data_IF_454842744370
#
_entry.id   IF_454842744370
#
_cell.length_a   1.000
_cell.length_b   1.000
_cell.length_c   1.000
_cell.angle_alpha   90.00
_cell.angle_beta   90.00
_cell.angle_gamma   90.00
#
_symmetry.space_group_name_H-M   'P 1'
#
loop_
_entity.id
_entity.type
_entity.pdbx_description
1 polymer ?
#
# COMPACT_ATOMS: atom_id res chain seq x y z
N UNK A 1 14.92 16.43 -7.70
CA UNK A 1 12.91 16.36 -7.68
C UNK A 1 13.17 14.56 -6.78
N UNK A 2 11.95 14.94 -5.53
CA UNK A 2 11.63 13.67 -5.07
C UNK A 2 10.68 12.24 -6.00
N UNK A 3 11.26 11.52 -5.69
CA UNK A 3 10.84 9.75 -6.61
C UNK A 3 9.68 9.29 -5.56
N UNK A 4 8.71 9.03 -5.74
CA UNK A 4 7.54 8.26 -5.47
C UNK A 4 7.68 6.77 -6.25
N UNK A 5 7.63 5.68 -5.55
CA UNK A 5 7.48 4.22 -5.58
C UNK A 5 5.67 3.93 -5.40
N UNK A 6 5.15 3.64 -6.42
CA UNK A 6 3.72 3.55 -5.52
C UNK A 6 3.05 1.65 -6.75
N UNK A 7 2.44 0.89 -5.72
CA UNK A 7 2.16 -0.43 -6.11
C UNK A 7 0.50 -0.01 -6.92
N UNK A 8 0.23 -0.31 -7.81
CA UNK A 8 -1.45 -0.30 -8.24
C UNK A 8 -1.77 0.98 -8.34
N UNK A 9 -1.84 1.53 -9.44
CA UNK A 9 -2.23 3.02 -9.96
C UNK A 9 -2.84 2.69 -11.04
N UNK A 10 -3.75 1.94 -11.47
CA UNK A 10 -4.55 1.80 -12.61
C UNK A 10 -6.06 1.96 -12.08
N UNK A 11 -6.16 2.17 -10.71
CA UNK A 11 -7.59 2.67 -10.21
C UNK A 11 -7.95 3.13 -8.69
N UNK A 12 -8.68 3.51 -8.23
CA UNK A 12 -8.95 3.96 -7.05
C UNK A 12 -7.54 4.59 -5.94
N UNK A 13 -7.70 4.24 -4.97
CA UNK A 13 -6.98 4.76 -3.83
C UNK A 13 -5.22 5.54 -4.55
N UNK A 14 -4.77 4.15 -5.13
CA UNK A 14 -3.75 4.18 -5.66
C UNK A 14 -3.43 5.19 -7.02
N UNK A 15 -4.33 5.30 -8.12
CA UNK A 15 -4.07 6.49 -8.66
C UNK A 15 -4.45 7.51 -8.49
N UNK A 16 -5.13 8.32 -7.45
CA UNK A 16 -5.60 9.76 -6.75
C UNK A 16 -4.71 10.04 -5.94
N UNK A 17 -3.57 8.67 -5.17
CA UNK A 17 -1.95 9.59 -5.05
C UNK A 17 -1.46 9.63 -5.97
N UNK A 18 -1.04 8.73 -7.10
CA UNK A 18 0.11 9.14 -8.22
C UNK A 18 -0.47 10.51 -8.68
N UNK A 19 -1.72 11.22 -8.70
CA UNK A 19 -2.32 12.37 -9.55
C UNK A 19 -1.84 13.23 -8.37
N UNK A 20 -1.65 13.08 -7.00
CA UNK A 20 -1.64 13.85 -6.52
C UNK A 20 -0.26 14.47 -6.45
N UNK A 21 0.77 13.13 -6.90
CA UNK A 21 1.94 13.45 -6.49
C UNK A 21 2.76 14.24 -7.79
N UNK A 22 2.31 13.48 -8.69
CA UNK A 22 2.31 14.13 -10.10
C UNK A 22 2.06 15.96 -9.85
N UNK A 23 1.00 15.89 -9.42
CA UNK A 23 0.46 17.29 -9.26
C UNK A 23 1.73 18.41 -8.48
N UNK A 24 2.52 18.12 -7.76
CA UNK A 24 3.41 18.20 -6.73
C UNK A 24 4.63 18.39 -7.42
N UNK A 25 4.79 17.77 -8.81
CA UNK A 25 6.05 17.48 -9.18
C UNK A 25 6.95 17.03 -9.08
N UNK A 26 6.80 15.57 -8.19
CA UNK A 26 7.66 14.22 -8.05
C UNK A 26 7.54 13.64 -9.40
N UNK A 27 8.98 12.80 -9.49
CA UNK A 27 8.50 12.08 -10.16
C UNK A 27 7.55 10.84 -9.57
N UNK A 28 6.80 9.97 -9.98
CA UNK A 28 5.62 8.80 -10.08
C UNK A 28 6.34 7.64 -11.21
N UNK A 29 7.10 6.51 -10.16
CA UNK A 29 7.29 4.73 -10.47
C UNK A 29 6.06 4.22 -10.59
N UNK A 30 4.92 4.27 -10.99
CA UNK A 30 3.62 3.41 -10.47
C UNK A 30 4.39 2.05 -11.34
N UNK A 31 2.90 1.37 -10.64
CA UNK A 31 2.66 -0.24 -11.25
C UNK A 31 1.43 -0.44 -11.13
N UNK A 32 1.15 -1.85 -12.00
CA UNK A 32 -0.49 -2.43 -12.31
C UNK A 32 0.07 -3.67 -12.64
N UNK A 33 -1.17 -4.83 -12.73
CA UNK A 33 -1.23 -6.00 -13.35
C UNK A 33 -0.57 -6.16 -14.88
N UNK A 34 -1.16 -4.69 -15.43
CA UNK A 34 -1.07 -4.60 -16.84
C UNK A 34 -0.23 -4.03 -17.37
N UNK A 35 0.37 -3.20 -16.07
CA UNK A 35 1.23 -2.18 -16.63
C UNK A 35 0.69 -0.27 -17.39
N UNK A 36 -0.59 -0.80 -17.15
CA UNK A 36 -1.76 0.23 -17.53
C UNK A 36 -1.73 1.48 -16.53
N UNK A 37 -1.95 2.42 -16.89
CA UNK A 37 -2.21 3.88 -15.97
C UNK A 37 -3.20 4.88 -17.14
N UNK A 38 -4.54 5.17 -16.26
CA UNK A 38 -5.01 6.24 -17.38
C UNK A 38 -4.58 7.56 -16.85
N UNK A 39 -3.29 7.82 -16.16
CA UNK A 39 -2.76 8.92 -16.84
C UNK A 39 -1.54 9.37 -17.34
N UNK A 40 -1.92 10.57 -18.19
CA UNK A 40 -0.85 11.21 -18.92
C UNK A 40 -0.24 12.43 -18.52
N UNK A 41 1.62 11.76 -17.81
CA UNK A 41 2.54 13.05 -17.28
C UNK A 41 3.61 12.72 -17.81
N UNK A 42 4.70 13.66 -18.25
CA UNK A 42 5.82 13.61 -18.56
C UNK A 42 6.87 12.77 -16.99
N UNK A 43 6.42 13.34 -16.13
CA UNK A 43 6.65 12.64 -14.58
C UNK A 43 6.60 11.21 -14.04
N UNK A 44 5.44 10.68 -15.14
CA UNK A 44 5.10 9.49 -14.89
C UNK A 44 5.66 8.12 -15.54
N UNK A 45 6.21 7.17 -15.01
CA UNK A 45 6.37 5.61 -15.27
C UNK A 45 5.72 4.67 -14.69
N UNK A 46 5.22 4.30 -15.66
CA UNK A 46 4.29 2.95 -15.83
C UNK A 46 4.72 1.58 -15.98
N UNK A 47 4.71 0.27 -14.99
CA UNK A 47 5.74 -0.90 -14.88
C UNK A 47 4.56 -1.78 -14.95
N UNK A 48 4.30 -2.84 -15.78
CA UNK A 48 3.64 -4.16 -15.09
C UNK A 48 4.28 -4.79 -14.43
N UNK A 49 3.53 -4.94 -13.38
CA UNK A 49 4.05 -5.69 -11.80
C UNK A 49 2.95 -6.35 -11.04
N UNK A 50 3.39 -7.93 -11.23
CA UNK A 50 2.05 -8.66 -10.58
C UNK A 50 2.78 -8.92 -9.31
N UNK A 51 2.27 -8.85 -7.88
CA UNK A 51 3.13 -8.80 -6.53
C UNK A 51 3.35 -10.77 -6.15
N UNK A 52 2.13 -11.40 -6.75
CA UNK A 52 2.07 -12.91 -6.64
C UNK A 52 3.59 -13.98 -7.52
N UNK A 53 4.27 -12.91 -8.33
CA UNK A 53 5.25 -13.38 -9.58
C UNK A 53 6.78 -12.88 -8.79
N UNK A 54 7.06 -13.56 -8.61
CA UNK A 54 8.80 -12.90 -7.34
C UNK A 54 9.55 -12.89 -8.66
N UNK A 55 9.59 -13.51 -10.42
CA UNK A 55 10.18 -12.93 -11.34
C UNK A 55 9.94 -11.52 -11.57
N UNK A 56 8.73 -11.30 -11.15
CA UNK A 56 8.16 -9.53 -11.91
C UNK A 56 8.88 -8.53 -10.71
N UNK A 57 8.84 -9.02 -9.65
CA UNK A 57 9.23 -8.46 -8.86
C UNK A 57 10.86 -7.89 -8.90
N UNK A 58 11.49 -8.92 -9.16
CA UNK A 58 13.05 -9.16 -9.48
C UNK A 58 13.54 -8.25 -10.78
N UNK A 59 12.81 -8.30 -11.62
CA UNK A 59 12.47 -7.13 -12.63
C UNK A 59 12.60 -5.94 -12.52
N UNK A 60 11.44 -6.02 -12.28
CA UNK A 60 11.31 -4.33 -11.64
C UNK A 60 11.46 -3.76 -10.64
N UNK A 61 12.38 -4.27 -9.87
CA UNK A 61 13.30 -3.71 -8.53
C UNK A 61 14.64 -3.24 -8.72
N UNK A 62 15.36 -4.01 -10.09
CA UNK A 62 16.56 -4.41 -10.34
C UNK A 62 17.03 -2.87 -10.78
N UNK A 63 16.49 -2.28 -11.53
CA UNK A 63 16.46 -1.02 -12.46
C UNK A 63 16.22 0.61 -11.45
N UNK A 64 14.73 0.03 -10.59
CA UNK A 64 14.98 1.44 -9.68
C UNK A 64 15.49 2.63 -9.21
N UNK A 65 15.86 3.76 -9.46
CA UNK A 65 16.34 4.58 -9.11
C UNK A 65 16.44 4.90 -7.95
N UNK A 66 16.97 6.27 -7.17
CA UNK A 66 17.08 6.05 -5.79
C UNK A 66 15.37 6.44 -5.47
N UNK A 67 14.94 6.20 -4.18
CA UNK A 67 13.25 5.94 -3.59
C UNK A 67 13.26 7.29 -2.80
N UNK A 68 12.45 8.39 -2.99
CA UNK A 68 12.08 9.06 -1.49
C UNK A 68 10.93 8.58 -0.56
N UNK A 69 9.85 7.69 -1.25
CA UNK A 69 8.62 7.66 -1.08
C UNK A 69 8.75 6.16 -1.59
N UNK A 70 7.70 4.79 -0.75
CA UNK A 70 7.43 3.54 -1.17
C UNK A 70 6.02 3.51 -0.74
N UNK A 71 5.42 4.04 -1.77
CA UNK A 71 3.83 3.22 -1.11
C UNK A 71 2.99 1.64 -1.49
N UNK A 72 3.24 0.84 -1.02
CA UNK A 72 2.50 -0.41 -0.87
C UNK A 72 1.12 -0.64 -1.08
N UNK A 73 0.52 -0.22 -2.33
CA UNK A 73 -1.02 0.26 -2.43
C UNK A 73 -1.87 -0.96 -3.05
N UNK A 74 -1.11 -1.74 -3.74
CA UNK A 74 -1.67 -2.82 -4.41
C UNK A 74 -1.99 -4.05 -3.53
N UNK A 75 -3.75 -4.77 -3.44
CA UNK A 75 -3.96 -5.47 -2.12
C UNK A 75 -4.89 -6.04 -3.30
N UNK A 76 -6.00 -7.53 -2.47
CA UNK A 76 -7.19 -7.92 -3.22
C UNK A 76 -7.73 -8.19 -1.43
N UNK A 77 -9.20 -8.07 -2.07
CA UNK A 77 -9.89 -9.20 -1.59
C UNK A 77 -10.35 -9.90 -2.09
N UNK A 78 -10.66 -11.34 -1.79
CA UNK A 78 -10.58 -12.19 -3.10
C UNK A 78 -12.30 -13.11 -2.57
N UNK A 79 -12.33 -13.36 -1.13
CA UNK A 79 -13.26 -13.95 -0.63
C UNK A 79 -14.74 -13.03 -0.90
N UNK A 80 -15.53 -13.44 -0.56
CA UNK A 80 -17.03 -12.90 -0.34
C UNK A 80 -17.64 -11.92 0.76
N UNK A 81 -18.35 -11.15 0.92
CA UNK A 81 -18.44 -10.10 1.86
C UNK A 81 -19.03 -10.21 2.77
N UNK A 82 -19.56 -11.77 3.08
CA UNK A 82 -20.64 -12.61 3.68
C UNK A 82 -19.71 -14.08 4.12
N UNK A 83 -18.79 -14.55 3.80
CA UNK A 83 -17.79 -15.04 4.13
C UNK A 83 -17.14 -15.49 5.25
N UNK A 84 -17.37 -16.39 6.00
CA UNK A 84 -16.75 -16.61 7.38
C UNK A 84 -15.57 -17.78 7.52
N UNK A 85 -15.97 -18.83 6.10
CA UNK A 85 -15.22 -20.25 6.35
C UNK A 85 -13.76 -19.74 5.49
N UNK A 86 -12.78 -20.48 5.96
CA UNK A 86 -11.42 -20.45 5.07
C UNK A 86 -11.15 -21.07 3.95
N UNK A 87 -11.56 -20.69 2.85
CA UNK A 87 -10.95 -21.07 1.86
C UNK A 87 -9.48 -21.27 1.63
N UNK A 88 -8.72 -22.23 1.76
CA UNK A 88 -7.27 -22.06 1.64
C UNK A 88 -6.66 -21.70 0.50
N UNK A 89 -7.59 -22.01 -0.84
CA UNK A 89 -7.08 -21.51 -2.19
C UNK A 89 -6.90 -20.00 -2.44
N UNK A 90 -8.05 -19.36 -1.80
CA UNK A 90 -8.05 -17.64 -1.77
C UNK A 90 -7.64 -17.24 -0.20
N UNK A 91 -7.38 -17.80 0.18
CA UNK A 91 -6.45 -17.79 1.37
C UNK A 91 -5.07 -17.13 0.83
N UNK A 92 -4.21 -17.79 0.19
CA UNK A 92 -2.80 -18.37 -0.24
C UNK A 92 -2.72 -17.32 -1.41
N UNK A 93 -3.83 -17.45 -2.43
CA UNK A 93 -4.19 -16.09 -3.33
C UNK A 93 -3.71 -14.43 -2.42
N UNK A 94 -4.68 -14.53 -1.49
CA UNK A 94 -4.76 -13.14 -0.83
C UNK A 94 -3.10 -13.04 -0.20
N UNK A 95 -2.54 -14.01 0.05
CA UNK A 95 -0.98 -13.58 1.17
C UNK A 95 0.13 -13.50 0.27
N UNK A 96 0.16 -13.98 -0.87
CA UNK A 96 0.83 -13.79 -2.14
C UNK A 96 0.77 -12.49 -2.42
N UNK A 97 -0.28 -11.96 -2.74
CA UNK A 97 -0.44 -10.41 -2.72
C UNK A 97 -0.21 -9.48 -1.56
N UNK A 98 -1.34 -9.13 -0.87
CA UNK A 98 -1.25 -8.57 0.08
C UNK A 98 0.40 -8.59 1.02
N UNK A 99 0.49 -9.68 1.36
CA UNK A 99 1.90 -9.52 1.98
C UNK A 99 2.96 -10.30 1.30
N UNK A 100 3.33 -11.33 1.07
CA UNK A 100 4.73 -12.02 0.39
C UNK A 100 5.40 -11.05 -0.66
N UNK A 101 4.67 -10.89 -1.59
CA UNK A 101 5.02 -9.55 -3.06
C UNK A 101 5.70 -8.36 -2.55
N UNK A 102 4.48 -7.89 -1.23
CA UNK A 102 5.01 -6.97 -0.62
C UNK A 102 5.90 -6.57 0.09
N UNK A 103 5.77 -7.74 1.07
CA UNK A 103 7.58 -8.05 1.39
C UNK A 103 8.69 -8.16 0.39
N UNK A 104 8.46 -9.09 -0.27
CA UNK A 104 9.12 -9.04 -1.09
C UNK A 104 9.63 -7.93 -2.04
N UNK A 105 8.78 -7.05 -2.51
CA UNK A 105 9.24 -6.32 -3.22
C UNK A 105 9.59 -4.55 -2.50
N UNK A 106 9.72 -4.77 -0.93
CA UNK A 106 9.61 -3.79 -0.15
C UNK A 106 11.15 -4.12 0.13
N UNK A 107 11.62 -5.46 0.44
CA UNK A 107 13.05 -5.71 0.97
C UNK A 107 14.08 -5.25 -0.59
N UNK A 108 13.36 -5.81 -1.39
CA UNK A 108 14.39 -5.32 -2.49
C UNK A 108 14.62 -4.14 -2.88
N UNK A 109 13.33 -3.20 -2.68
CA UNK A 109 13.87 -1.55 -2.44
C UNK A 109 14.50 -1.15 -1.48
N UNK A 110 15.10 -1.87 -0.30
CA UNK A 110 16.19 -1.56 0.88
C UNK A 110 16.89 -0.61 0.61
N UNK A 111 17.59 -1.44 -0.29
CA UNK A 111 19.01 -0.58 -1.15
C UNK A 111 18.72 0.48 -1.69
N UNK A 112 17.71 1.20 -2.16
CA UNK A 112 17.19 1.98 -3.38
C UNK A 112 16.68 3.15 -2.09
N UNK A 113 16.33 3.00 -1.20
CA UNK A 113 16.18 4.20 -0.64
C UNK A 113 17.63 5.19 -0.08
N UNK A 114 16.57 6.67 -0.74
CA UNK A 114 17.59 8.11 0.42
C UNK A 114 17.70 8.24 1.92
N UNK A 115 18.72 8.37 2.73
CA UNK A 115 18.19 8.94 3.82
C UNK A 115 17.11 10.01 3.55
N UNK A 116 15.81 9.36 5.12
CA UNK A 116 15.07 10.07 5.47
C UNK A 116 13.78 9.33 4.53
N UNK A 117 13.87 8.65 3.59
CA UNK A 117 13.02 7.93 3.00
C UNK A 117 11.94 7.50 3.69
N UNK A 118 10.94 6.83 3.31
CA UNK A 118 9.49 6.72 4.22
C UNK A 118 8.79 5.40 3.30
N UNK A 119 8.15 4.31 4.00
CA UNK A 119 7.19 3.27 3.30
C UNK A 119 6.10 3.89 4.16
N UNK A 120 4.67 3.76 3.18
CA UNK A 120 3.55 3.49 3.75
C UNK A 120 2.95 2.45 3.31
N UNK A 121 2.22 1.30 4.03
CA UNK A 121 1.82 0.27 4.31
C UNK A 121 0.56 0.69 3.90
N UNK A 122 -0.61 0.45 2.82
CA UNK A 122 -1.85 0.40 2.88
C UNK A 122 -2.17 -0.83 3.23
N UNK A 123 -2.80 -0.55 4.70
CA UNK A 123 -3.20 -1.66 5.34
C UNK A 123 -5.05 -1.63 5.57
N UNK A 124 -5.54 -1.93 6.90
CA UNK A 124 -6.76 -1.53 7.12
C UNK A 124 -6.86 -1.65 8.71
N UNK A 125 -8.14 -0.95 8.92
CA UNK A 125 -8.71 -1.22 10.49
C UNK A 125 -9.64 -2.64 10.95
N UNK A 126 -9.69 -3.31 9.24
CA UNK A 126 -9.18 -4.65 9.62
C UNK A 126 -8.49 -5.90 9.91
N UNK A 127 -6.90 -5.47 9.74
CA UNK A 127 -6.07 -5.80 10.63
C UNK A 127 -5.83 -5.47 11.71
N UNK A 128 -6.74 -4.59 12.52
CA UNK A 128 -6.58 -4.03 13.41
C UNK A 128 -6.83 -5.17 14.90
N UNK A 129 -6.16 -5.39 15.99
CA UNK A 129 -6.81 -6.59 16.59
C UNK A 129 -7.05 -6.16 17.81
N UNK A 130 -7.31 -4.56 18.10
CA UNK A 130 -8.49 -3.73 18.72
C UNK A 130 -9.93 -3.62 17.68
N UNK A 131 -9.95 -3.97 16.74
CA UNK A 131 -10.82 -3.81 15.89
C UNK A 131 -11.95 -4.66 16.19
N UNK A 132 -13.41 -4.38 16.23
CA UNK A 132 -14.19 -5.02 16.88
C UNK A 132 -14.31 -6.47 15.24
N UNK A 133 -13.77 -7.44 15.99
CA UNK A 133 -13.32 -8.46 14.94
C UNK A 133 -14.77 -9.55 14.58
N UNK A 134 -15.29 -8.75 13.52
CA UNK A 134 -16.37 -9.82 13.27
C UNK A 134 -16.21 -11.28 12.41
N UNK A 135 -16.88 -12.51 12.19
CA UNK A 135 -15.77 -13.47 11.41
C UNK A 135 -16.16 -13.23 10.33
N UNK A 136 -16.64 -12.12 9.81
CA UNK A 136 -16.71 -11.87 7.94
C UNK A 136 -15.14 -11.55 7.45
N UNK A 137 -14.64 -11.88 6.10
CA UNK A 137 -13.55 -11.55 5.31
C UNK A 137 -12.41 -11.65 6.56
N UNK A 138 -11.99 -13.30 6.49
CA UNK A 138 -10.70 -13.65 7.54
C UNK A 138 -9.77 -14.03 6.86
N UNK A 139 -9.53 -14.08 5.34
CA UNK A 139 -8.72 -14.05 5.19
C UNK A 139 -7.49 -12.94 4.36
N UNK A 140 -8.72 -11.64 4.39
CA UNK A 140 -7.97 -10.32 4.14
C UNK A 140 -7.69 -9.61 5.49
N UNK A 141 -8.68 -9.84 6.74
CA UNK A 141 -8.15 -9.49 7.89
C UNK A 141 -6.64 -10.22 8.41
N UNK A 142 -6.74 -11.51 7.72
CA UNK A 142 -5.19 -11.83 8.81
C UNK A 142 -4.08 -11.33 7.50
N UNK A 143 -4.67 -11.02 6.82
CA UNK A 143 -3.37 -10.34 5.16
C UNK A 143 -3.12 -8.94 5.76
N UNK A 144 -3.99 -8.08 6.30
CA UNK A 144 -3.55 -7.21 6.77
C UNK A 144 -3.34 -6.79 8.23
N UNK A 145 -3.21 -8.03 8.89
CA UNK A 145 -2.98 -8.01 10.60
C UNK A 145 -1.19 -8.58 10.33
N UNK A 146 -1.18 -9.41 9.41
CA UNK A 146 0.01 -9.63 8.98
C UNK A 146 1.47 -8.34 8.43
N UNK A 147 0.52 -8.17 7.56
CA UNK A 147 1.04 -6.24 7.43
C UNK A 147 1.09 -5.52 8.31
N UNK A 148 0.22 -5.55 9.43
CA UNK A 148 0.58 -4.33 10.51
C UNK A 148 1.87 -4.83 11.48
N UNK A 149 2.11 -6.39 11.48
CA UNK A 149 3.22 -7.08 12.25
C UNK A 149 4.45 -6.58 11.32
N UNK A 150 4.48 -6.73 10.32
CA UNK A 150 5.58 -6.52 9.22
C UNK A 150 6.24 -5.26 9.21
N UNK A 151 5.30 -4.21 9.40
CA UNK A 151 5.26 -2.52 9.59
C UNK A 151 6.09 -2.03 10.77
N UNK A 152 5.88 -2.79 11.65
CA UNK A 152 6.39 -2.81 13.11
C UNK A 152 7.80 -3.24 13.35
N UNK A 153 7.64 -4.42 12.69
CA UNK A 153 9.29 -5.18 12.23
C UNK A 153 10.63 -4.15 11.77
N UNK A 154 9.62 -3.71 10.39
CA UNK A 154 10.44 -2.75 9.59
C UNK A 154 11.02 -1.66 10.23
N UNK A 155 10.14 -1.22 10.86
CA UNK A 155 10.47 0.07 11.58
C UNK A 155 11.28 0.37 12.78
N UNK A 156 11.39 -0.69 13.32
CA UNK A 156 12.43 -1.50 14.54
C UNK A 156 14.14 -1.72 13.42
N UNK A 157 13.96 -2.33 12.67
CA UNK A 157 15.02 -2.76 11.81
C UNK A 157 15.40 -1.39 10.76
N UNK A 158 14.81 -1.05 10.50
CA UNK A 158 15.22 0.66 9.45
C UNK A 158 15.04 1.94 10.47
N UNK A 159 15.49 2.14 11.40
CA UNK A 159 15.63 3.53 11.95
C UNK A 159 15.88 4.85 10.87
N UNK A 160 16.93 4.50 10.08
CA UNK A 160 16.69 5.62 9.41
C UNK A 160 15.72 5.66 8.08
N UNK A 161 14.35 4.79 8.18
CA UNK A 161 13.31 4.75 7.56
C UNK A 161 12.39 5.15 8.08
N UNK A 162 10.98 5.92 7.33
CA UNK A 162 10.27 6.10 8.54
C UNK A 162 9.40 5.57 7.70
N UNK A 163 8.94 4.11 8.54
CA UNK A 163 8.00 3.07 8.37
C UNK A 163 6.18 3.91 9.02
N UNK A 164 4.91 3.56 7.87
CA UNK A 164 4.15 4.06 8.58
C UNK A 164 3.17 2.51 7.83
N UNK A 165 1.79 2.31 8.74
CA UNK A 165 0.62 1.56 8.31
C UNK A 165 -0.39 2.71 8.45
N UNK A 166 -1.04 2.29 7.47
CA UNK A 166 -2.09 3.24 7.41
C UNK A 166 -3.80 2.58 6.90
N UNK A 167 -4.76 2.90 7.32
CA UNK A 167 -5.81 2.52 7.53
C UNK A 167 -6.51 3.38 6.61
N UNK A 168 -7.02 3.02 4.90
CA UNK A 168 -7.76 4.24 4.25
C UNK A 168 -8.96 4.60 4.94
N UNK A 169 -9.76 3.65 5.73
CA UNK A 169 -11.39 3.37 6.13
C UNK A 169 -12.10 2.68 5.06
N UNK A 170 -13.09 3.07 4.74
CA UNK A 170 -14.39 2.66 4.19
C UNK A 170 -14.07 3.79 2.84
N UNK A 171 -13.86 3.45 2.40
CA UNK A 171 -13.42 4.02 0.71
C UNK A 171 -13.57 3.56 -0.32
N UNK A 172 -15.28 4.27 -1.49
CA UNK A 172 -15.45 4.03 -2.73
C UNK A 172 -14.72 3.66 -3.63
N UNK A 173 -14.53 2.32 -4.07
CA UNK A 173 -13.39 1.68 -4.67
C UNK A 173 -14.17 0.73 -5.25
N UNK A 174 -13.87 -0.36 -6.14
CA UNK A 174 -14.14 -2.05 -6.35
C UNK A 174 -14.45 -2.16 -5.14
N UNK A 175 -13.21 -2.44 -3.98
CA UNK A 175 -12.78 -2.88 -3.09
C UNK A 175 -14.08 -2.06 -1.56
N UNK A 176 -14.15 -1.33 -1.65
CA UNK A 176 -15.40 -0.57 -0.76
C UNK A 176 -16.76 -0.55 -1.29
N UNK A 177 -16.64 -1.04 -2.70
CA UNK A 177 -18.36 -0.86 -3.02
C UNK A 177 -18.92 0.38 -3.25
N UNK A 178 -19.78 0.85 -4.02
CA UNK A 178 -20.78 2.08 -3.64
C UNK A 178 -21.54 2.84 -2.59
N UNK A 179 -21.48 1.82 -1.68
CA UNK A 179 -22.01 2.05 -0.53
C UNK A 179 -20.87 3.40 0.50
N UNK A 180 -19.78 3.05 0.19
CA UNK A 180 -18.82 3.89 1.40
C UNK A 180 -18.53 4.84 0.81
N UNK A 181 -18.88 6.02 1.68
CA UNK A 181 -18.94 7.79 1.36
C UNK A 181 -17.63 8.30 1.15
N UNK A 182 -16.40 7.90 1.72
CA UNK A 182 -15.05 8.41 1.26
C UNK A 182 -14.51 8.43 0.07
N UNK A 183 -13.99 9.34 -0.39
CA UNK A 183 -13.73 9.23 -2.27
C UNK A 183 -12.26 8.77 -1.76
N UNK A 184 -11.79 8.21 -2.85
CA UNK A 184 -10.26 7.60 -3.06
C UNK A 184 -9.34 9.13 -3.19
N UNK A 185 -9.94 10.07 -3.42
CA UNK A 185 -9.24 11.14 -3.72
C UNK A 185 -9.08 12.06 -2.03
N UNK A 186 -10.05 11.84 -1.20
CA UNK A 186 -9.73 12.17 -0.14
C UNK A 186 -8.72 11.57 0.56
N UNK A 187 -8.79 9.96 0.13
CA UNK A 187 -7.68 9.13 0.93
C UNK A 187 -6.13 9.69 0.71
N UNK A 188 -6.34 10.23 -0.81
CA UNK A 188 -5.28 9.99 -1.45
C UNK A 188 -4.76 11.58 -0.68
N UNK A 189 -5.37 12.36 -0.62
CA UNK A 189 -5.12 13.69 0.30
C UNK A 189 -4.26 13.48 1.78
N UNK A 190 -4.99 12.26 2.72
CA UNK A 190 -4.35 12.42 3.81
C UNK A 190 -3.07 11.62 3.78
N UNK A 191 -2.89 10.31 2.60
CA UNK A 191 -1.85 10.29 2.39
C UNK A 191 -0.63 10.96 2.26
N UNK A 192 -0.83 12.31 1.41
CA UNK A 192 0.20 13.00 1.01
C UNK A 192 0.80 14.30 2.35
N UNK A 193 -0.30 14.63 3.27
CA UNK A 193 -0.52 15.29 4.23
C UNK A 193 0.48 14.42 5.13
N UNK A 194 0.39 13.43 5.72
CA UNK A 194 0.88 12.10 6.15
C UNK A 194 2.54 12.01 5.78
N UNK A 195 2.67 11.80 4.76
CA UNK A 195 4.15 11.93 4.39
C UNK A 195 4.67 13.42 4.53
N UNK A 196 3.97 14.25 4.22
CA UNK A 196 4.80 15.64 4.95
C UNK A 196 4.99 15.89 6.31
N UNK A 197 4.06 15.42 7.19
CA UNK A 197 4.44 15.37 8.54
C UNK A 197 5.83 15.13 8.99
N UNK A 198 5.93 15.63 10.06
CA UNK A 198 7.18 15.03 10.90
C UNK A 198 6.17 13.91 12.31
N UNK A 199 6.90 12.61 11.97
CA UNK A 199 5.95 11.37 12.60
C UNK A 199 7.14 10.43 12.43
N UNK A 200 6.16 9.72 13.67
CA UNK A 200 6.82 8.50 14.51
C UNK A 200 7.13 7.42 13.27
N UNK A 201 8.21 6.64 13.56
CA UNK A 201 8.10 5.23 12.38
C UNK A 201 7.22 4.29 13.15
N UNK A 202 6.95 3.18 12.50
CA UNK A 202 6.22 2.35 13.13
C UNK A 202 4.69 2.66 13.87
N UNK A 203 4.35 3.69 13.34
CA UNK A 203 2.83 3.97 13.34
C UNK A 203 1.59 3.25 12.60
N UNK A 204 0.59 3.35 13.23
CA UNK A 204 -0.61 3.04 12.50
C UNK A 204 -1.06 4.11 12.52
N UNK A 205 -1.70 4.48 11.30
CA UNK A 205 -2.16 6.46 11.02
C UNK A 205 -4.03 5.76 10.65
N UNK A 206 -4.92 6.54 10.96
CA UNK A 206 -6.02 7.12 10.38
C UNK A 206 -6.78 8.28 10.65
N UNK A 207 -6.83 9.15 9.82
CA UNK A 207 -7.64 10.48 9.49
C UNK A 207 -6.62 11.16 9.99
N UNK A 208 -5.08 10.99 9.72
CA UNK A 208 -3.64 12.17 10.57
C UNK A 208 -3.84 11.85 11.95
N UNK A 209 -4.04 10.54 12.16
CA UNK A 209 -3.91 10.58 14.03
C UNK A 209 -3.14 8.85 13.98
N UNK A 210 -2.55 8.55 14.86
CA UNK A 210 -2.37 7.49 15.06
C UNK A 210 -3.66 6.46 15.91
N UNK A 211 -3.68 5.43 15.65
CA UNK A 211 -4.38 4.66 15.53
C UNK A 211 -3.84 3.45 16.73
N UNK A 212 -4.78 2.34 17.54
CA UNK A 212 -4.47 1.25 17.40
C UNK A 212 -4.59 0.23 16.66
N UNK A 213 -3.67 -0.55 17.34
CA UNK A 213 -3.07 -1.96 16.32
C UNK A 213 -3.99 -3.28 16.59
#
# INVERSE_FOLDING_TARGET
MKTLVITGISRGIGLEIARIFLDKDWTVIGTSTSGYSPIKHKNLRTYKLDLAISEHIDAFAKNLPKIDVLINNAAVLLEEWNEEKINMSLLKKTFAINLFGTVELTEKCIPKFNDGAQIINISSGWGAFSSNNSPFQPHYKMSKASLNMYTKLLAERLPQITVSSFDPGWVKTNMGTQNAKKLPSETALEIYELISMKKKSGYFWLNGKPRDW
#
